data_IF_001406601735
#
_entry.id   IF_001406601735
#
_cell.length_a   1.000
_cell.length_b   1.000
_cell.length_c   1.000
_cell.angle_alpha   90.00
_cell.angle_beta   90.00
_cell.angle_gamma   90.00
#
_symmetry.space_group_name_H-M   'P 1'
#
loop_
_entity.id
_entity.type
_entity.pdbx_description
1 polymer ?
#
# COMPACT_ATOMS: atom_id res chain seq x y z
N UNK A 1 40.06 72.81 5.57
CA UNK A 1 41.43 72.47 5.27
C UNK A 1 40.62 70.99 5.04
N UNK A 2 40.13 70.13 4.62
CA UNK A 2 41.64 69.64 2.68
C UNK A 2 42.56 68.58 3.11
N UNK A 3 42.19 67.49 2.26
CA UNK A 3 43.10 66.77 1.95
C UNK A 3 43.09 65.15 3.16
N UNK A 4 43.11 64.20 2.58
CA UNK A 4 43.53 63.12 1.45
C UNK A 4 42.74 61.87 1.32
N UNK A 5 42.35 61.71 0.58
CA UNK A 5 42.34 60.11 -0.29
C UNK A 5 43.32 59.18 -0.09
N UNK A 6 43.27 58.12 0.23
CA UNK A 6 43.24 56.75 -1.34
C UNK A 6 43.13 55.74 -0.25
N UNK A 7 42.79 54.80 -1.53
CA UNK A 7 42.87 53.13 -1.95
C UNK A 7 42.69 52.02 -0.57
N UNK A 8 42.25 51.36 -1.09
CA UNK A 8 42.19 50.30 -1.84
C UNK A 8 42.03 48.68 -1.56
N UNK A 9 41.18 47.86 -1.69
CA UNK A 9 41.01 46.45 -2.47
C UNK A 9 42.03 45.17 -1.53
N UNK A 10 40.92 44.09 -0.89
CA UNK A 10 41.59 42.93 -0.53
C UNK A 10 40.86 42.69 0.31
N UNK A 11 39.64 41.86 -0.25
CA UNK A 11 39.31 40.10 -1.43
C UNK A 11 39.77 39.02 0.01
N UNK A 12 39.09 37.97 -0.07
CA UNK A 12 39.23 36.58 0.58
C UNK A 12 38.78 36.92 2.30
N UNK A 13 38.03 35.85 2.61
CA UNK A 13 37.34 34.82 1.72
C UNK A 13 37.09 34.11 3.69
N UNK A 14 35.82 33.42 3.65
CA UNK A 14 35.23 32.13 4.07
C UNK A 14 35.56 31.93 5.63
N UNK A 15 34.85 32.34 6.39
CA UNK A 15 34.23 31.12 7.44
C UNK A 15 33.61 31.07 8.53
N UNK A 16 32.37 30.59 8.49
CA UNK A 16 31.14 30.80 9.45
C UNK A 16 31.33 29.18 10.75
N UNK A 17 31.09 30.00 11.82
CA UNK A 17 31.23 28.76 12.89
C UNK A 17 29.91 29.42 13.48
N UNK A 18 29.02 28.17 13.72
CA UNK A 18 28.20 28.17 14.92
C UNK A 18 26.66 27.72 14.21
N UNK A 19 26.48 25.97 14.60
CA UNK A 19 24.93 25.99 14.40
C UNK A 19 24.39 26.11 15.71
N UNK A 20 23.10 26.31 15.98
CA UNK A 20 23.07 24.83 16.60
C UNK A 20 21.27 24.28 15.78
N UNK A 21 21.24 22.95 16.16
CA UNK A 21 19.87 22.27 16.56
C UNK A 21 18.93 22.05 15.22
N UNK A 22 19.27 20.79 14.36
CA UNK A 22 18.35 20.16 13.42
C UNK A 22 17.44 19.91 15.05
N UNK A 23 15.83 20.17 14.97
CA UNK A 23 15.03 19.16 15.32
C UNK A 23 14.91 17.72 14.81
N UNK A 24 14.47 16.69 15.23
CA UNK A 24 14.68 15.26 15.25
C UNK A 24 13.48 15.42 14.60
N UNK A 25 13.37 14.24 13.58
CA UNK A 25 11.98 13.27 13.74
C UNK A 25 12.95 12.11 12.45
N UNK A 26 14.14 11.69 13.12
CA UNK A 26 14.16 9.81 12.27
C UNK A 26 13.54 8.69 12.94
N UNK A 27 12.61 8.64 12.28
CA UNK A 27 11.72 7.19 12.67
C UNK A 27 11.90 7.07 10.93
N UNK A 28 13.02 6.05 11.30
CA UNK A 28 13.14 5.02 10.08
C UNK A 28 12.02 3.92 10.57
N UNK A 29 10.68 4.24 9.66
CA UNK A 29 9.77 2.62 10.28
C UNK A 29 10.53 1.98 9.41
N UNK A 30 10.77 0.53 10.21
CA UNK A 30 11.62 -0.93 9.49
C UNK A 30 10.61 -1.04 8.45
N UNK A 31 10.03 -0.40 7.58
CA UNK A 31 8.95 -0.88 6.75
C UNK A 31 8.94 -2.08 6.74
N UNK A 32 8.12 -3.11 7.55
CA UNK A 32 8.31 -4.59 7.50
C UNK A 32 7.35 -5.05 6.08
N UNK A 33 7.78 -5.94 5.27
CA UNK A 33 7.75 -6.51 4.18
C UNK A 33 6.25 -6.45 4.47
N UNK A 34 5.35 -6.33 2.90
CA UNK A 34 3.63 -6.28 2.67
C UNK A 34 3.55 -8.19 2.99
N UNK A 35 2.61 -8.81 4.10
CA UNK A 35 2.11 -9.85 3.30
C UNK A 35 1.32 -10.03 2.09
N UNK A 36 1.69 -10.87 1.43
CA UNK A 36 1.33 -11.04 0.19
C UNK A 36 0.26 -12.15 0.23
N UNK A 37 -1.36 -12.29 0.41
CA UNK A 37 -2.02 -13.38 0.06
C UNK A 37 -2.19 -14.02 -1.23
N UNK A 38 -1.68 -14.71 -1.52
CA UNK A 38 -2.69 -15.45 -2.74
C UNK A 38 -3.53 -15.90 -3.40
N UNK A 39 -4.61 -15.69 -3.60
CA UNK A 39 -6.19 -16.56 -4.32
C UNK A 39 -5.97 -17.48 -4.71
N UNK A 40 -6.52 -18.79 -4.20
CA UNK A 40 -6.69 -19.85 -5.22
C UNK A 40 -6.94 -19.81 -6.41
N UNK A 41 -6.35 -20.82 -7.44
CA UNK A 41 -6.66 -20.67 -8.53
C UNK A 41 -7.98 -21.29 -8.95
N UNK A 42 -8.79 -22.41 -8.25
CA UNK A 42 -10.33 -22.54 -7.70
C UNK A 42 -10.66 -22.06 -6.58
N UNK A 43 -11.02 -21.06 -5.93
CA UNK A 43 -11.05 -19.88 -4.90
C UNK A 43 -13.08 -20.23 -4.62
N UNK A 44 -13.07 -21.80 -4.38
CA UNK A 44 -14.97 -21.78 -4.87
C UNK A 44 -14.63 -22.68 -2.82
N UNK A 45 -16.02 -23.19 -2.62
CA UNK A 45 -16.32 -23.76 -1.46
C UNK A 45 -15.17 -24.73 -0.91
N UNK A 46 -14.40 -25.44 -1.57
CA UNK A 46 -13.40 -26.79 -1.34
C UNK A 46 -12.23 -25.61 -0.42
N UNK A 47 -11.91 -24.30 -1.19
CA UNK A 47 -10.68 -23.67 -0.58
C UNK A 47 -10.72 -22.88 0.48
N UNK A 48 -12.38 -22.07 0.76
CA UNK A 48 -12.61 -21.33 1.38
C UNK A 48 -12.71 -21.53 3.53
N UNK A 49 -12.52 -22.57 3.46
CA UNK A 49 -12.06 -23.21 4.93
C UNK A 49 -11.12 -22.30 5.33
N UNK A 50 -10.24 -23.15 4.61
CA UNK A 50 -8.31 -23.02 4.52
C UNK A 50 -8.06 -21.42 4.53
N UNK A 51 -8.89 -20.99 3.44
CA UNK A 51 -8.65 -19.65 2.85
C UNK A 51 -9.12 -18.46 4.02
N UNK A 52 -10.00 -19.19 4.49
CA UNK A 52 -10.85 -17.99 5.44
C UNK A 52 -9.48 -17.87 7.35
N UNK A 53 -9.15 -18.96 7.30
CA UNK A 53 -8.20 -19.10 8.26
C UNK A 53 -7.13 -18.06 7.89
N UNK A 54 -6.54 -18.19 6.57
CA UNK A 54 -5.09 -17.41 6.40
C UNK A 54 -5.83 -15.68 6.14
N UNK A 55 -6.67 -15.45 5.82
CA UNK A 55 -7.38 -14.10 6.12
C UNK A 55 -7.57 -13.52 7.66
N UNK A 56 -7.91 -14.23 8.38
CA UNK A 56 -8.16 -14.20 10.09
C UNK A 56 -6.72 -13.95 10.95
N UNK A 57 -5.64 -14.60 10.01
CA UNK A 57 -3.97 -14.44 10.45
C UNK A 57 -4.11 -13.39 10.02
N UNK A 58 -3.89 -13.20 8.65
CA UNK A 58 -3.77 -11.97 8.17
C UNK A 58 -4.12 -10.70 8.73
N UNK A 59 -5.03 -10.38 9.80
CA UNK A 59 -5.61 -9.39 10.19
C UNK A 59 -4.66 -8.97 11.38
N UNK A 60 -3.69 -9.56 11.84
CA UNK A 60 -2.71 -9.32 12.59
C UNK A 60 -1.67 -8.08 12.11
N UNK A 61 -1.44 -8.28 10.51
CA UNK A 61 -0.68 -7.72 9.85
C UNK A 61 -1.00 -6.41 9.72
N UNK A 62 0.13 -5.35 9.20
CA UNK A 62 -0.47 -3.94 9.21
C UNK A 62 -0.19 -3.45 7.96
N UNK A 63 0.17 -4.35 6.52
CA UNK A 63 0.21 -4.22 5.34
C UNK A 63 0.09 -5.47 4.72
N UNK A 64 -0.83 -5.36 3.82
CA UNK A 64 -1.45 -6.65 3.30
C UNK A 64 -1.79 -6.33 1.72
N UNK A 65 -0.75 -7.74 0.65
CA UNK A 65 -1.14 -7.45 -0.54
C UNK A 65 -2.23 -8.51 -0.76
N UNK A 66 -3.42 -8.48 -1.51
CA UNK A 66 -4.13 -9.74 -2.61
C UNK A 66 -3.42 -9.76 -4.08
N UNK A 67 -3.06 -10.54 -3.96
CA UNK A 67 -2.64 -11.39 -4.96
C UNK A 67 -3.38 -12.38 -5.95
N UNK A 68 -4.48 -11.95 -6.80
CA UNK A 68 -5.42 -12.57 -7.57
C UNK A 68 -5.46 -12.76 -8.82
N UNK A 69 -4.35 -13.17 -9.35
CA UNK A 69 -3.43 -13.43 -10.63
C UNK A 69 -3.65 -15.17 -11.13
N UNK A 70 -3.87 -15.74 -10.04
CA UNK A 70 -3.97 -17.34 -10.68
C UNK A 70 -5.10 -17.38 -10.86
N UNK A 71 -6.34 -17.14 -10.43
CA UNK A 71 -7.47 -17.02 -9.91
C UNK A 71 -8.38 -17.25 -11.50
N UNK A 72 -8.96 -18.84 -11.40
CA UNK A 72 -9.12 -19.26 -12.47
C UNK A 72 -10.94 -19.55 -12.25
N UNK A 73 -11.21 -19.78 -10.78
CA UNK A 73 -12.69 -20.27 -11.14
C UNK A 73 -13.22 -19.25 -9.88
N UNK A 74 -14.31 -18.90 -9.64
CA UNK A 74 -14.68 -18.15 -8.07
C UNK A 74 -16.04 -18.32 -8.06
N UNK A 75 -16.66 -18.27 -6.77
CA UNK A 75 -17.91 -18.38 -6.47
C UNK A 75 -18.20 -17.31 -5.99
N UNK A 76 -19.85 -16.94 -5.58
CA UNK A 76 -20.41 -16.26 -4.53
C UNK A 76 -19.84 -16.01 -3.34
N UNK A 77 -19.26 -17.13 -2.35
CA UNK A 77 -19.43 -17.45 -1.30
C UNK A 77 -17.77 -16.90 -1.00
N UNK A 78 -16.64 -17.24 -2.17
CA UNK A 78 -15.36 -16.72 -2.14
C UNK A 78 -15.59 -15.27 -2.06
N UNK A 79 -16.22 -14.79 -2.93
CA UNK A 79 -16.54 -13.23 -3.08
C UNK A 79 -17.17 -12.64 -2.09
N UNK A 80 -17.69 -13.04 -1.00
CA UNK A 80 -18.47 -12.83 -0.11
C UNK A 80 -17.46 -12.72 1.16
N UNK A 81 -16.43 -13.99 1.56
CA UNK A 81 -15.39 -13.72 2.21
C UNK A 81 -14.49 -12.58 1.82
N UNK A 82 -14.00 -12.11 0.68
CA UNK A 82 -13.13 -10.85 0.36
C UNK A 82 -14.04 -9.73 0.88
N UNK A 83 -15.51 -9.58 0.91
CA UNK A 83 -16.02 -8.45 0.97
C UNK A 83 -15.92 -8.54 2.56
N UNK A 84 -16.20 -9.80 3.25
CA UNK A 84 -16.33 -9.62 5.01
C UNK A 84 -15.19 -9.42 5.29
N UNK A 85 -13.34 -9.43 4.83
CA UNK A 85 -12.58 -9.01 4.81
C UNK A 85 -12.24 -7.53 5.18
N UNK A 86 -12.38 -7.04 3.43
CA UNK A 86 -12.36 -6.30 3.13
C UNK A 86 -13.04 -4.64 4.66
N UNK A 87 -14.11 -5.33 4.54
CA UNK A 87 -14.99 -4.94 5.76
C UNK A 87 -14.02 -4.51 7.47
N UNK A 88 -13.46 -5.71 7.68
CA UNK A 88 -12.78 -6.04 8.62
C UNK A 88 -11.78 -5.06 8.72
N UNK A 89 -11.03 -5.27 7.45
CA UNK A 89 -10.05 -4.18 7.48
C UNK A 89 -10.23 -2.88 7.72
N UNK A 90 -11.74 -2.40 6.85
CA UNK A 90 -11.85 -0.57 7.15
C UNK A 90 -12.51 -0.11 8.22
N UNK A 91 -12.80 -1.86 9.14
CA UNK A 91 -13.34 -1.18 10.44
C UNK A 91 -12.15 -1.01 10.94
N UNK A 92 -10.67 -1.67 11.18
CA UNK A 92 -9.39 -1.39 11.97
C UNK A 92 -8.24 -0.21 11.15
N UNK A 93 -9.28 0.61 10.40
CA UNK A 93 -8.56 1.61 9.26
C UNK A 93 -7.48 0.99 8.21
N UNK A 94 -7.23 0.13 7.99
CA UNK A 94 -6.34 -0.60 6.86
C UNK A 94 -7.13 -1.13 5.83
N UNK A 95 -6.45 -0.56 4.71
CA UNK A 95 -6.85 -0.49 2.96
C UNK A 95 -5.80 -1.89 2.30
N UNK A 96 -5.78 -2.77 2.44
CA UNK A 96 -5.04 -3.92 1.38
C UNK A 96 -4.82 -3.59 0.07
N UNK A 97 -4.08 -3.70 -0.76
CA UNK A 97 -3.65 -3.63 -2.16
C UNK A 97 -3.76 -4.68 -2.96
N UNK A 98 -4.56 -4.54 -3.77
CA UNK A 98 -4.06 -5.27 -5.21
C UNK A 98 -3.16 -5.69 -5.43
N UNK A 99 -2.60 -6.68 -5.83
CA UNK A 99 -0.96 -6.50 -7.14
C UNK A 99 -2.04 -7.28 -7.92
N UNK A 100 -2.54 -8.21 -8.50
CA UNK A 100 -2.90 -8.24 -9.83
C UNK A 100 -4.85 -9.10 -9.67
N UNK A 101 -5.39 -8.67 -10.21
CA UNK A 101 -6.55 -9.43 -10.27
C UNK A 101 -6.64 -10.12 -11.66
N UNK A 102 -7.40 -11.46 -11.46
CA UNK A 102 -7.65 -12.15 -13.16
C UNK A 102 -8.89 -11.53 -13.68
N UNK A 103 -9.12 -11.24 -15.15
CA UNK A 103 -10.41 -11.39 -15.62
C UNK A 103 -11.71 -11.65 -14.63
N UNK A 104 -11.06 -13.15 -14.66
CA UNK A 104 -12.43 -14.33 -13.89
C UNK A 104 -13.11 -13.61 -12.68
N UNK A 105 -11.83 -13.02 -11.95
CA UNK A 105 -12.49 -12.43 -10.88
C UNK A 105 -13.01 -11.22 -10.51
N UNK A 106 -12.17 -10.31 -11.55
CA UNK A 106 -13.17 -8.92 -12.08
C UNK A 106 -14.07 -9.27 -12.81
N UNK A 107 -14.79 -9.96 -13.55
CA UNK A 107 -15.71 -10.19 -14.13
C UNK A 107 -16.95 -10.57 -13.35
N UNK A 108 -16.54 -11.72 -12.29
CA UNK A 108 -17.08 -12.36 -11.22
C UNK A 108 -17.47 -11.10 -10.69
N UNK A 109 -16.82 -9.99 -10.00
CA UNK A 109 -17.01 -8.88 -9.22
C UNK A 109 -17.65 -8.23 -9.98
N UNK A 110 -17.56 -7.96 -11.33
CA UNK A 110 -18.39 -6.66 -11.59
C UNK A 110 -19.78 -7.09 -12.08
N UNK A 111 -20.24 -8.57 -12.08
CA UNK A 111 -21.64 -9.00 -12.13
C UNK A 111 -22.47 -8.90 -10.72
N UNK A 112 -21.80 -9.04 -10.06
CA UNK A 112 -22.47 -8.66 -8.41
C UNK A 112 -21.81 -6.92 -7.81
N UNK A 113 -21.78 -5.99 -8.77
CA UNK A 113 -21.59 -5.07 -8.22
C UNK A 113 -20.80 -4.65 -7.47
N UNK A 114 -19.69 -5.50 -6.61
CA UNK A 114 -18.32 -5.85 -5.94
C UNK A 114 -17.20 -5.15 -5.96
N UNK A 115 -16.89 -4.45 -7.46
CA UNK A 115 -15.93 -3.86 -7.72
C UNK A 115 -15.33 -3.30 -6.96
N UNK A 116 -15.95 -2.22 -6.86
CA UNK A 116 -15.82 -0.86 -5.43
C UNK A 116 -15.70 -1.35 -4.39
N UNK A 117 -16.07 -2.52 -3.67
CA UNK A 117 -16.62 -2.93 -2.62
C UNK A 117 -15.30 -3.71 -1.84
N UNK A 118 -14.76 -4.42 -3.49
CA UNK A 118 -13.15 -4.60 -2.97
C UNK A 118 -11.35 -3.89 -3.25
N UNK A 119 -12.35 -3.03 -3.69
CA UNK A 119 -11.31 -2.16 -4.00
C UNK A 119 -10.56 -2.72 -5.20
N UNK A 120 -11.30 -3.37 -6.12
CA UNK A 120 -10.61 -3.97 -7.27
C UNK A 120 -9.83 -2.68 -8.28
N UNK A 121 -8.49 -2.85 -8.95
CA UNK A 121 -8.01 -1.99 -9.73
C UNK A 121 -8.85 -2.01 -10.71
N UNK A 122 -9.24 -1.11 -11.51
CA UNK A 122 -9.69 -0.63 -12.69
C UNK A 122 -9.51 -1.72 -13.62
N UNK A 123 -10.29 -2.08 -14.41
CA UNK A 123 -9.77 -3.22 -15.64
C UNK A 123 -9.00 -2.22 -16.43
N UNK A 124 -7.82 -2.67 -16.77
CA UNK A 124 -6.98 -2.32 -18.27
C UNK A 124 -7.98 -2.38 -19.19
N UNK A 125 -8.23 -1.58 -19.60
CA UNK A 125 -9.21 -1.91 -20.87
C UNK A 125 -7.78 -1.69 -22.36
N UNK A 126 -8.03 -3.11 -22.36
CA UNK A 126 -7.25 -3.40 -23.52
C UNK A 126 -7.59 -3.45 -25.14
#
# INVERSE_FOLDING_TARGET
>A
MAGKRTRQKGQGGAANPGAPEAPAVEVADEVAAPLTLALPADFRIAAQAAFKQQLIDALDHDAIVLDGAAVERVDTAALQLLVVFQRELDARQRAPSWQSASTVLTEAAEVLGLTQTLKMPAPELA
#
